data_IF_364321004352
#
_entry.id   IF_364321004352
#
_cell.length_a   1.000
_cell.length_b   1.000
_cell.length_c   1.000
_cell.angle_alpha   90.00
_cell.angle_beta   90.00
_cell.angle_gamma   90.00
#
_symmetry.space_group_name_H-M   'P 1'
#
loop_
_entity.id
_entity.type
_entity.pdbx_description
1 polymer ?
#
# COMPACT_ATOMS: atom_id res chain seq x y z
N UNK A 1 -2.83 -23.02 -61.69
CA UNK A 1 -2.05 -23.65 -60.66
C UNK A 1 -0.52 -22.78 -60.14
N UNK A 2 -0.82 -22.48 -59.49
CA UNK A 2 0.47 -21.89 -58.61
C UNK A 2 0.89 -21.91 -57.96
N UNK A 3 2.54 -21.79 -58.11
CA UNK A 3 3.65 -22.69 -56.88
C UNK A 3 3.56 -21.79 -55.57
N UNK A 4 4.33 -23.29 -54.81
CA UNK A 4 4.50 -22.54 -53.56
C UNK A 4 5.87 -21.71 -53.35
N UNK A 5 5.45 -20.32 -52.42
CA UNK A 5 6.17 -19.58 -51.91
C UNK A 5 6.25 -19.63 -50.27
N UNK A 6 7.34 -19.82 -49.39
CA UNK A 6 7.27 -20.40 -47.92
C UNK A 6 7.82 -18.54 -47.97
N UNK A 7 6.99 -17.95 -46.57
CA UNK A 7 7.55 -17.04 -46.34
C UNK A 7 8.22 -16.78 -45.35
N UNK A 8 9.12 -16.25 -44.45
CA UNK A 8 9.74 -16.42 -43.35
C UNK A 8 9.54 -15.54 -42.37
N UNK A 9 8.23 -16.11 -41.06
CA UNK A 9 9.17 -15.32 -39.97
C UNK A 9 9.34 -13.98 -39.54
N UNK A 10 7.84 -13.41 -38.95
CA UNK A 10 7.51 -12.22 -38.75
C UNK A 10 8.05 -12.15 -37.26
N UNK A 11 9.72 -11.82 -37.04
CA UNK A 11 10.25 -11.44 -35.86
C UNK A 11 9.32 -10.53 -35.11
N UNK A 12 9.27 -11.05 -34.12
CA UNK A 12 8.57 -10.61 -33.09
C UNK A 12 9.85 -9.10 -31.97
N UNK A 13 9.06 -8.08 -32.50
CA UNK A 13 9.54 -6.77 -32.05
C UNK A 13 9.92 -6.70 -30.38
N UNK A 14 10.11 -7.44 -29.88
CA UNK A 14 10.65 -7.21 -28.72
C UNK A 14 11.16 -5.77 -28.11
N UNK A 15 10.11 -4.94 -27.98
CA UNK A 15 10.30 -3.53 -27.32
C UNK A 15 11.62 -3.12 -26.26
N UNK A 16 12.97 -3.39 -26.65
CA UNK A 16 13.67 -3.78 -25.96
C UNK A 16 13.61 -1.90 -25.43
N UNK A 17 13.52 -1.73 -24.22
CA UNK A 17 12.85 -0.51 -23.72
C UNK A 17 14.85 0.00 -23.22
N UNK A 18 14.77 0.98 -24.03
CA UNK A 18 16.07 1.71 -24.16
C UNK A 18 16.85 1.94 -22.85
N UNK A 19 18.17 1.97 -22.66
CA UNK A 19 18.70 2.36 -21.58
C UNK A 19 18.33 3.52 -21.05
N UNK A 20 17.59 4.14 -20.04
CA UNK A 20 18.09 5.88 -19.31
C UNK A 20 18.81 6.42 -20.16
N UNK A 21 18.68 7.68 -20.53
CA UNK A 21 20.31 7.98 -21.47
C UNK A 21 20.43 9.32 -19.57
N UNK A 22 21.82 8.90 -19.59
CA UNK A 22 22.44 9.23 -17.99
C UNK A 22 22.22 10.85 -17.97
N UNK A 23 21.87 11.80 -18.62
CA UNK A 23 21.24 12.96 -18.09
C UNK A 23 19.30 12.79 -17.48
N UNK A 24 19.00 11.82 -18.02
CA UNK A 24 17.25 11.30 -17.63
C UNK A 24 17.35 10.69 -16.22
N UNK A 25 18.34 10.14 -15.72
CA UNK A 25 19.34 9.48 -14.87
C UNK A 25 19.22 10.56 -13.32
N UNK A 26 20.31 11.56 -14.35
CA UNK A 26 20.17 12.85 -13.39
C UNK A 26 19.26 13.72 -12.78
N UNK A 27 19.01 14.05 -13.56
CA UNK A 27 17.17 15.01 -13.44
C UNK A 27 16.28 13.45 -12.46
N UNK A 28 15.89 12.64 -12.66
CA UNK A 28 15.52 12.02 -12.06
C UNK A 28 15.57 12.05 -10.50
N UNK A 29 17.20 11.74 -10.29
CA UNK A 29 17.47 12.00 -8.98
C UNK A 29 17.42 13.43 -8.31
N UNK A 30 17.91 14.61 -9.21
CA UNK A 30 17.44 15.59 -8.45
C UNK A 30 15.84 16.16 -8.22
N UNK A 31 15.04 15.44 -8.47
CA UNK A 31 13.74 15.66 -8.64
C UNK A 31 13.63 14.59 -7.49
N UNK A 32 14.48 13.61 -7.34
CA UNK A 32 13.67 12.84 -5.60
C UNK A 32 14.39 13.60 -4.20
N UNK A 33 15.49 14.38 -4.76
CA UNK A 33 16.45 14.90 -3.60
C UNK A 33 15.42 15.58 -3.18
N UNK A 34 14.84 17.01 -4.09
CA UNK A 34 13.94 17.77 -3.94
C UNK A 34 12.55 17.45 -3.13
N UNK A 35 12.28 16.06 -3.11
CA UNK A 35 10.67 15.51 -2.69
C UNK A 35 11.52 14.82 -1.34
N UNK A 36 12.68 14.66 -1.01
CA UNK A 36 13.08 14.40 0.23
C UNK A 36 13.34 15.57 0.53
N UNK A 37 14.25 16.17 0.71
CA UNK A 37 14.02 17.81 1.11
C UNK A 37 12.61 18.56 1.84
N UNK A 38 11.58 18.21 0.62
CA UNK A 38 10.45 18.41 1.71
C UNK A 38 9.75 17.66 3.04
N UNK A 39 9.93 16.53 2.82
CA UNK A 39 9.14 16.08 3.82
C UNK A 39 9.24 16.55 5.38
N UNK A 40 10.23 17.23 5.44
CA UNK A 40 10.18 17.97 7.16
C UNK A 40 8.65 18.93 7.42
N UNK A 41 8.62 19.49 6.17
CA UNK A 41 7.43 20.24 5.99
C UNK A 41 6.15 19.44 5.65
N UNK A 42 6.28 18.53 5.32
CA UNK A 42 4.65 17.58 5.07
C UNK A 42 4.61 16.73 6.50
N UNK A 43 5.47 16.19 7.00
CA UNK A 43 5.64 16.13 8.21
C UNK A 43 4.57 16.92 9.45
N UNK A 44 4.99 18.25 9.44
CA UNK A 44 4.59 19.47 9.84
C UNK A 44 3.23 19.73 9.58
N UNK A 45 3.25 19.77 8.05
CA UNK A 45 1.68 20.17 7.98
C UNK A 45 0.85 19.03 8.04
N UNK A 46 1.67 17.78 8.15
CA UNK A 46 0.31 16.45 8.27
C UNK A 46 -0.06 16.69 9.83
N UNK A 47 0.75 16.52 10.50
CA UNK A 47 0.63 16.85 12.26
C UNK A 47 -0.51 17.71 12.16
N UNK A 48 -0.36 19.24 11.66
CA UNK A 48 -1.45 19.69 11.88
C UNK A 48 -2.95 19.78 11.49
N UNK A 49 -3.07 19.42 10.11
CA UNK A 49 -4.17 18.54 9.95
C UNK A 49 -4.49 17.66 10.60
N UNK A 50 -3.56 17.14 10.92
CA UNK A 50 -4.69 15.63 11.89
C UNK A 50 -5.09 16.09 12.95
N UNK A 51 -4.09 17.17 13.78
CA UNK A 51 -4.79 17.81 15.22
C UNK A 51 -6.08 18.73 15.40
N UNK A 52 -5.92 19.53 13.80
CA UNK A 52 -7.16 20.45 13.44
C UNK A 52 -8.60 19.05 12.86
N UNK A 53 -8.34 17.99 12.36
CA UNK A 53 -9.15 16.59 12.29
C UNK A 53 -9.68 15.80 13.38
N UNK A 54 -8.95 16.05 14.36
CA UNK A 54 -8.95 15.26 15.72
C UNK A 54 -9.97 16.44 16.17
N UNK A 55 -9.84 17.69 16.66
CA UNK A 55 -10.56 18.71 17.12
C UNK A 55 -11.89 18.39 16.42
N UNK A 56 -12.37 18.41 14.97
CA UNK A 56 -13.78 18.78 14.50
C UNK A 56 -14.44 17.37 14.31
N UNK A 57 -14.17 16.26 14.63
CA UNK A 57 -14.61 15.29 13.96
C UNK A 57 -14.11 14.24 15.52
N UNK A 58 -13.61 14.32 16.24
CA UNK A 58 -13.07 13.35 17.66
C UNK A 58 -12.16 12.78 17.36
N UNK A 59 -11.83 11.44 18.11
CA UNK A 59 -10.27 10.69 17.84
C UNK A 59 -10.52 10.04 16.28
N UNK A 60 -9.21 10.01 16.21
CA UNK A 60 -9.07 9.29 14.43
C UNK A 60 -9.08 8.05 14.62
N UNK A 61 -8.95 7.45 15.59
CA UNK A 61 -8.37 6.06 15.90
C UNK A 61 -9.74 5.50 16.29
N UNK A 62 -10.98 6.25 15.97
CA UNK A 62 -12.22 5.65 16.01
C UNK A 62 -12.78 5.65 14.71
N UNK A 63 -12.40 5.75 13.82
CA UNK A 63 -12.61 5.81 12.29
C UNK A 63 -12.69 4.24 11.96
N UNK A 64 -13.08 3.65 12.08
CA UNK A 64 -13.18 2.24 11.83
C UNK A 64 -13.90 1.58 10.61
N UNK A 65 -14.62 1.90 9.92
CA UNK A 65 -15.65 1.73 8.83
C UNK A 65 -16.61 2.96 7.93
N UNK A 66 -16.94 2.62 7.06
CA UNK A 66 -17.90 3.46 6.30
C UNK A 66 -19.18 3.46 6.73
N UNK A 67 -19.71 2.75 7.41
CA UNK A 67 -20.68 2.31 7.64
C UNK A 67 -22.03 2.77 7.99
N UNK A 68 -21.89 4.58 7.83
CA UNK A 68 -22.47 5.79 7.90
C UNK A 68 -22.03 6.68 7.09
N UNK A 69 -23.40 7.31 6.50
CA UNK A 69 -22.78 8.54 5.36
C UNK A 69 -21.92 9.75 6.35
N UNK A 70 -22.06 9.67 7.56
CA UNK A 70 -21.30 10.89 8.41
C UNK A 70 -19.85 10.37 8.19
N UNK A 71 -19.53 8.97 8.91
CA UNK A 71 -18.40 8.45 8.64
C UNK A 71 -17.41 8.84 7.56
N UNK A 72 -18.58 8.13 6.60
CA UNK A 72 -17.94 8.29 4.94
C UNK A 72 -17.69 9.26 4.72
N UNK A 73 -18.05 10.27 4.56
CA UNK A 73 -17.98 11.80 4.14
C UNK A 73 -16.53 13.03 5.06
N UNK A 74 -16.96 12.21 6.52
CA UNK A 74 -15.43 12.65 7.46
C UNK A 74 -13.81 11.94 6.73
N UNK A 75 -14.15 10.67 6.54
CA UNK A 75 -12.95 9.76 5.83
C UNK A 75 -12.41 10.10 4.57
N UNK A 76 -13.51 10.58 3.73
CA UNK A 76 -13.60 11.22 2.67
C UNK A 76 -12.38 12.71 2.35
N UNK A 77 -13.05 13.35 3.27
CA UNK A 77 -12.87 14.63 3.93
C UNK A 77 -11.22 14.64 4.44
N UNK A 78 -10.61 13.65 4.88
CA UNK A 78 -9.78 13.44 5.56
C UNK A 78 -8.63 13.02 4.63
N UNK A 79 -8.97 11.92 3.75
CA UNK A 79 -8.69 11.65 2.43
C UNK A 79 -7.73 12.50 1.50
N UNK A 80 -9.04 13.35 1.37
CA UNK A 80 -8.81 14.91 0.25
C UNK A 80 -7.63 15.50 1.22
N UNK A 81 -7.73 15.85 2.17
CA UNK A 81 -7.07 16.70 2.84
C UNK A 81 -5.64 16.77 3.00
N UNK A 82 -5.71 14.97 3.28
CA UNK A 82 -4.27 14.71 3.02
C UNK A 82 -3.77 14.56 1.64
N UNK A 83 -3.93 13.87 0.16
CA UNK A 83 -3.97 14.02 -0.89
C UNK A 83 -3.51 15.69 -1.44
N UNK A 84 -4.55 16.69 -0.91
CA UNK A 84 -3.92 18.33 -0.77
C UNK A 84 -2.40 18.46 -0.43
N UNK A 85 -2.26 17.85 0.64
CA UNK A 85 -0.90 18.41 1.24
C UNK A 85 0.22 17.75 0.67
N UNK A 86 -0.08 16.28 0.35
CA UNK A 86 1.18 15.90 -0.49
C UNK A 86 1.47 16.58 -2.10
N UNK A 87 0.11 17.00 -2.50
CA UNK A 87 0.28 18.03 -3.75
C UNK A 87 0.65 19.49 -3.66
N UNK A 88 0.79 19.75 -2.50
CA UNK A 88 1.34 20.93 -1.93
C UNK A 88 3.07 21.23 -1.47
N UNK A 89 3.30 20.09 -1.13
CA UNK A 89 4.55 19.61 -1.17
C UNK A 89 5.46 19.29 -2.07
N UNK A 90 5.01 19.04 -3.53
CA UNK A 90 5.08 18.02 -4.68
C UNK A 90 5.82 16.80 -4.06
N UNK A 91 5.62 15.84 -3.04
CA UNK A 91 5.93 14.76 -2.36
C UNK A 91 5.00 13.56 -3.80
N UNK A 92 4.28 13.83 -4.51
CA UNK A 92 3.45 13.39 -5.66
C UNK A 92 4.19 13.17 -6.62
N UNK A 93 4.81 12.65 -7.78
CA UNK A 93 5.54 13.20 -8.87
C UNK A 93 4.65 14.26 -9.36
N UNK A 94 5.40 15.20 -10.49
CA UNK A 94 4.44 16.24 -11.13
C UNK A 94 4.04 15.84 -12.63
N UNK A 95 4.96 14.90 -13.10
CA UNK A 95 3.96 14.70 -14.58
C UNK A 95 3.35 13.29 -14.80
N UNK A 96 2.13 13.72 -15.41
CA UNK A 96 1.00 12.50 -15.71
C UNK A 96 1.45 11.09 -15.82
N UNK A 97 2.67 10.92 -16.54
CA UNK A 97 3.67 9.83 -16.66
C UNK A 97 4.09 9.44 -15.59
N UNK A 98 4.56 9.67 -14.81
CA UNK A 98 5.15 9.23 -13.95
C UNK A 98 4.21 8.99 -12.67
N UNK A 99 2.58 9.99 -12.39
CA UNK A 99 1.81 9.82 -11.37
C UNK A 99 0.99 8.22 -11.76
N UNK A 100 0.83 8.11 -13.08
CA UNK A 100 0.83 6.67 -13.57
C UNK A 100 1.80 5.05 -13.14
N UNK A 101 3.10 5.91 -12.71
CA UNK A 101 3.95 4.71 -12.87
C UNK A 101 5.01 5.09 -11.19
N UNK A 102 4.35 5.41 -10.51
CA UNK A 102 5.62 5.40 -9.42
C UNK A 102 5.81 4.21 -8.43
N UNK A 103 7.07 4.38 -8.92
CA UNK A 103 7.78 3.16 -8.46
C UNK A 103 8.00 3.23 -7.20
N UNK A 104 6.93 2.38 -6.32
CA UNK A 104 6.98 2.26 -4.82
C UNK A 104 8.12 1.18 -4.31
N UNK A 105 9.28 0.61 -5.37
CA UNK A 105 10.28 0.06 -5.08
C UNK A 105 11.31 0.84 -4.45
N UNK A 106 11.26 2.14 -5.14
CA UNK A 106 12.52 3.20 -4.35
C UNK A 106 12.05 4.60 -4.47
N UNK A 107 10.96 4.37 -4.36
CA UNK A 107 10.15 6.58 -4.03
C UNK A 107 10.51 6.65 -2.73
N UNK A 108 11.48 7.46 -2.48
CA UNK A 108 11.57 7.45 -0.62
C UNK A 108 11.22 8.48 -0.19
N UNK A 109 10.48 9.11 -0.46
CA UNK A 109 9.81 10.17 0.16
C UNK A 109 8.60 9.73 0.18
N UNK A 110 7.81 9.22 -0.79
CA UNK A 110 6.04 8.24 -0.48
C UNK A 110 6.37 7.63 0.57
N UNK A 111 7.42 6.55 0.47
CA UNK A 111 7.81 4.96 1.26
C UNK A 111 8.15 5.87 2.60
N UNK A 112 8.38 7.04 2.84
CA UNK A 112 8.66 7.16 4.23
C UNK A 112 7.86 7.88 4.80
N UNK A 113 6.82 8.86 3.93
CA UNK A 113 6.19 9.32 4.78
C UNK A 113 4.54 8.34 5.10
N UNK A 114 4.68 7.46 4.61
CA UNK A 114 3.43 6.44 4.82
C UNK A 114 3.76 5.85 6.07
N UNK A 115 5.28 4.89 5.70
CA UNK A 115 6.19 4.64 7.48
C UNK A 115 6.10 5.70 8.62
N UNK A 116 6.03 7.00 8.32
CA UNK A 116 5.87 7.78 9.45
C UNK A 116 4.07 7.39 9.74
N UNK A 117 3.17 7.58 8.81
CA UNK A 117 1.79 7.52 9.32
C UNK A 117 1.59 5.93 9.82
N UNK A 118 1.94 4.93 9.18
CA UNK A 118 2.02 3.40 9.76
C UNK A 118 2.40 3.43 11.16
N UNK A 119 3.45 3.92 11.78
CA UNK A 119 3.73 4.50 12.91
C UNK A 119 3.00 4.97 13.89
N UNK A 120 2.64 6.10 13.23
CA UNK A 120 1.29 6.68 14.19
C UNK A 120 -0.21 5.96 14.05
N UNK A 121 -0.28 5.32 13.70
CA UNK A 121 -1.79 3.96 13.05
C UNK A 121 -1.62 3.37 14.82
N UNK A 122 -3.23 3.32 14.95
CA UNK A 122 -3.51 3.01 16.64
C UNK A 122 -3.33 0.97 16.64
N UNK A 123 -2.46 0.60 15.72
CA UNK A 123 -1.98 -0.85 15.97
C UNK A 123 -1.76 -1.36 17.45
N UNK A 124 -2.72 -2.93 17.72
CA UNK A 124 -2.65 -2.98 19.14
C UNK A 124 -1.01 -3.29 19.35
N UNK A 125 -0.15 -3.72 18.54
CA UNK A 125 0.82 -3.95 18.65
C UNK A 125 2.27 -3.13 18.05
N UNK A 126 1.50 -1.90 18.26
CA UNK A 126 2.40 -0.48 17.73
C UNK A 126 3.51 0.26 18.82
N UNK A 127 3.56 -0.97 19.88
CA UNK A 127 5.03 -0.97 21.13
C UNK A 127 5.84 -1.22 20.21
N UNK A 128 5.74 -2.35 19.44
CA UNK A 128 6.78 -2.89 18.45
C UNK A 128 7.49 -2.00 17.70
N UNK A 129 6.85 -1.03 16.93
CA UNK A 129 7.78 -0.01 15.99
C UNK A 129 8.03 0.99 17.28
N UNK A 130 7.75 1.19 18.22
CA UNK A 130 8.71 1.82 18.81
C UNK A 130 10.05 1.63 19.68
N UNK A 131 10.10 0.13 19.67
CA UNK A 131 11.27 -0.33 20.03
C UNK A 131 12.21 -0.45 18.70
N UNK A 132 12.07 0.42 17.80
CA UNK A 132 13.06 0.57 16.47
C UNK A 132 13.84 1.48 16.60
N UNK A 133 15.23 0.76 17.03
CA UNK A 133 16.68 1.78 17.32
C UNK A 133 16.50 3.09 15.98
N UNK A 134 15.92 2.91 15.26
CA UNK A 134 16.57 4.15 13.91
C UNK A 134 15.02 4.74 13.91
N UNK A 135 13.97 4.50 14.06
CA UNK A 135 12.43 4.59 13.41
C UNK A 135 11.77 5.02 14.72
N UNK A 136 11.68 4.38 15.61
CA UNK A 136 11.18 4.35 16.80
C UNK A 136 10.64 5.85 17.26
N UNK A 137 11.37 7.06 17.71
CA UNK A 137 10.74 8.48 17.58
C UNK A 137 10.17 8.97 17.03
N UNK A 138 9.93 8.05 15.87
CA UNK A 138 8.58 8.93 14.91
C UNK A 138 7.09 8.06 15.55
N UNK A 139 7.26 7.23 16.07
CA UNK A 139 6.00 7.02 17.08
C UNK A 139 5.20 7.81 18.32
N UNK A 140 3.84 8.19 17.96
CA UNK A 140 3.64 9.07 18.32
C UNK A 140 3.85 11.37 18.30
N UNK A 141 4.32 11.11 16.96
CA UNK A 141 4.43 12.37 16.08
C UNK A 141 3.14 13.40 16.10
N UNK A 142 2.21 12.61 15.69
CA UNK A 142 0.67 12.40 15.18
C UNK A 142 -0.37 11.66 16.30
N UNK A 143 -1.43 12.45 15.86
CA UNK A 143 -2.39 11.77 16.57
C UNK A 143 -2.73 10.69 16.19
N UNK A 144 -2.87 9.61 17.14
CA UNK A 144 -3.40 8.07 16.21
C UNK A 144 -4.76 8.16 15.41
N UNK A 145 -4.49 7.48 14.20
CA UNK A 145 -5.48 7.06 12.85
C UNK A 145 -5.78 5.50 13.28
N UNK A 146 -7.11 5.26 13.00
CA UNK A 146 -7.23 3.82 12.89
C UNK A 146 -6.55 3.10 11.88
N UNK A 147 -5.84 1.46 12.00
CA UNK A 147 -5.94 1.29 10.87
C UNK A 147 -6.42 1.09 9.67
N UNK A 148 -8.01 1.14 10.10
CA UNK A 148 -8.95 1.58 8.76
C UNK A 148 -9.17 2.41 7.65
N UNK A 149 -8.62 3.94 8.68
CA UNK A 149 -8.18 4.99 8.13
C UNK A 149 -6.83 4.75 7.50
N UNK A 150 -5.65 4.48 7.89
CA UNK A 150 -4.61 4.14 7.21
C UNK A 150 -4.80 3.77 5.58
N UNK A 151 -5.46 2.56 5.75
CA UNK A 151 -5.89 1.81 4.19
C UNK A 151 -6.67 2.55 2.94
N UNK A 152 -7.52 3.81 4.28
CA UNK A 152 -7.71 4.79 3.16
C UNK A 152 -7.11 5.50 2.75
N UNK A 153 -6.11 6.08 3.17
CA UNK A 153 -5.58 7.04 3.38
C UNK A 153 -4.13 6.26 1.85
N UNK A 154 -3.84 5.04 2.10
CA UNK A 154 -3.16 3.88 1.44
C UNK A 154 -3.45 4.01 0.01
N UNK A 155 -5.18 3.75 -0.31
CA UNK A 155 -5.69 3.74 -1.90
C UNK A 155 -5.61 4.97 -1.95
N UNK A 156 -6.59 6.52 -1.40
CA UNK A 156 -6.32 7.85 -2.19
C UNK A 156 -5.26 7.75 -2.57
N UNK A 157 -4.24 7.71 -2.00
CA UNK A 157 -2.64 8.04 -2.84
C UNK A 157 -1.90 6.64 -4.12
N UNK A 158 -2.96 5.69 -4.05
CA UNK A 158 -2.22 4.85 -4.92
C UNK A 158 -1.23 3.73 -4.64
N UNK A 159 -0.82 3.86 -3.79
CA UNK A 159 0.01 3.21 -2.42
C UNK A 159 -0.37 1.75 -2.09
N UNK A 160 -0.76 0.75 -2.76
CA UNK A 160 -1.39 -0.37 -2.16
C UNK A 160 0.06 -1.19 -2.27
N UNK A 161 0.66 -0.94 -3.43
CA UNK A 161 1.81 -2.25 -3.28
C UNK A 161 2.66 -1.89 -1.98
N UNK A 162 2.44 -0.76 -1.17
CA UNK A 162 3.05 -0.96 -0.10
C UNK A 162 2.94 -1.59 1.52
N UNK A 163 1.58 -2.13 0.72
CA UNK A 163 0.83 -2.85 2.12
C UNK A 163 1.62 -4.48 2.06
N UNK A 164 1.73 -5.18 0.93
CA UNK A 164 2.34 -6.79 1.06
C UNK A 164 3.82 -6.62 1.68
N UNK A 165 4.54 -5.55 1.72
CA UNK A 165 6.00 -5.10 2.03
C UNK A 165 6.05 -5.17 3.65
N UNK A 166 5.09 -3.99 4.13
CA UNK A 166 4.88 -4.09 5.18
C UNK A 166 4.92 -5.21 6.17
N UNK A 167 3.49 -6.32 5.25
CA UNK A 167 3.29 -7.62 6.01
C UNK A 167 4.28 -8.21 5.81
N UNK A 168 5.44 -8.38 5.01
CA UNK A 168 6.91 -8.62 4.69
C UNK A 168 8.14 -8.48 5.76
N UNK A 169 8.19 -7.59 5.95
CA UNK A 169 9.27 -6.90 6.44
C UNK A 169 9.21 -6.04 8.03
N UNK A 170 7.71 -6.38 8.62
CA UNK A 170 7.15 -5.98 10.00
C UNK A 170 7.39 -6.43 10.76
N UNK A 171 7.46 -6.45 12.23
CA UNK A 171 6.51 -7.76 12.96
C UNK A 171 5.95 -8.53 12.89
N UNK A 172 5.78 -9.70 13.11
CA UNK A 172 4.48 -10.76 12.72
C UNK A 172 3.00 -10.14 12.97
N UNK A 173 3.36 -9.94 14.39
CA UNK A 173 2.29 -9.53 15.25
C UNK A 173 1.05 -8.12 14.55
N UNK A 174 2.19 -7.17 14.11
CA UNK A 174 1.96 -5.98 13.09
C UNK A 174 1.26 -6.42 11.77
N UNK A 175 1.88 -7.40 11.17
CA UNK A 175 1.55 -7.95 9.82
C UNK A 175 0.21 -8.51 10.10
N UNK A 176 0.14 -9.61 10.65
CA UNK A 176 -1.00 -9.86 11.12
C UNK A 176 -2.42 -8.35 11.35
N UNK A 177 -2.58 -7.89 11.85
CA UNK A 177 -2.96 -6.63 11.82
C UNK A 177 -2.95 -5.60 10.98
N UNK A 178 -2.39 -5.60 10.38
CA UNK A 178 -2.41 -5.11 9.05
C UNK A 178 -3.69 -5.69 7.46
N UNK A 179 -2.66 -7.09 7.89
CA UNK A 179 -3.69 -8.19 7.10
C UNK A 179 -5.59 -8.27 7.27
N UNK A 180 -5.53 -8.18 8.39
CA UNK A 180 -7.10 -8.63 9.52
C UNK A 180 -7.73 -7.02 9.28
N UNK A 181 -6.88 -5.86 8.89
CA UNK A 181 -7.71 -5.18 8.51
C UNK A 181 -7.80 -4.80 6.62
N UNK A 182 -7.16 -5.23 5.99
CA UNK A 182 -6.59 -4.67 4.93
C UNK A 182 -7.46 -5.78 3.71
N UNK A 183 -8.11 -7.05 4.41
CA UNK A 183 -8.86 -8.07 3.68
C UNK A 183 -9.97 -7.36 3.46
N UNK A 184 -11.35 -7.39 4.51
CA UNK A 184 -11.74 -6.86 4.93
C UNK A 184 -12.06 -5.55 3.65
N UNK A 185 -11.54 -5.33 3.30
CA UNK A 185 -11.04 -3.25 2.60
C UNK A 185 -10.74 -4.11 1.47
N UNK A 186 -10.88 -5.29 0.64
CA UNK A 186 -10.29 -5.67 -0.46
C UNK A 186 -11.59 -4.86 -1.79
N UNK A 187 -13.02 -4.68 -1.17
CA UNK A 187 -14.31 -4.91 -1.92
C UNK A 187 -14.15 -3.26 -2.45
N UNK A 188 -13.23 -2.45 -1.33
CA UNK A 188 -14.13 -1.16 -1.22
C UNK A 188 -12.77 -0.53 -2.63
N UNK A 189 -11.88 -1.36 -3.00
CA UNK A 189 -10.73 -1.16 -3.74
C UNK A 189 -11.29 -1.34 -5.61
N UNK A 190 -11.25 -0.76 -6.55
CA UNK A 190 -11.10 -0.48 -7.87
C UNK A 190 -10.45 -2.74 -8.69
N UNK A 191 -11.04 -3.41 -9.21
CA UNK A 191 -11.03 -4.60 -9.52
C UNK A 191 -9.97 -4.88 -9.56
N UNK A 192 -9.02 -4.18 -10.62
CA UNK A 192 -7.70 -4.20 -11.08
C UNK A 192 -6.61 -4.46 -10.06
N UNK A 193 -7.24 -3.27 -8.85
CA UNK A 193 -6.00 -3.00 -7.80
C UNK A 193 -6.16 -4.16 -6.81
N UNK A 194 -7.68 -4.31 -7.08
CA UNK A 194 -7.76 -5.42 -5.60
C UNK A 194 -7.15 -6.52 -6.25
N UNK A 195 -7.33 -7.52 -7.24
CA UNK A 195 -6.61 -8.33 -7.56
C UNK A 195 -5.29 -8.28 -8.12
N UNK A 196 -4.71 -7.42 -8.54
CA UNK A 196 -3.04 -7.11 -8.19
C UNK A 196 -2.78 -6.94 -6.64
N UNK A 197 -3.44 -6.70 -5.59
CA UNK A 197 -2.81 -6.35 -4.04
C UNK A 197 -3.12 -7.85 -3.63
N UNK A 198 -3.67 -8.16 -4.30
CA UNK A 198 -4.01 -10.17 -3.44
C UNK A 198 -3.36 -11.08 -4.07
N UNK A 199 -2.94 -10.52 -5.40
CA UNK A 199 -1.90 -11.67 -5.70
C UNK A 199 -0.37 -11.67 -5.46
N UNK A 200 -0.13 -10.10 -4.59
CA UNK A 200 0.83 -9.65 -4.11
C UNK A 200 1.08 -9.88 -2.55
N UNK A 201 -0.12 -9.66 -1.79
CA UNK A 201 -0.13 -10.29 -0.46
C UNK A 201 0.07 -11.54 -0.64
N UNK A 202 -0.69 -12.53 -1.49
CA UNK A 202 -0.52 -13.87 -1.32
C UNK A 202 0.85 -14.18 -1.24
N UNK A 203 1.61 -13.69 -2.27
CA UNK A 203 3.19 -13.59 -2.85
C UNK A 203 4.41 -13.66 -1.82
N UNK A 204 3.67 -12.39 -0.75
CA UNK A 204 4.52 -11.60 0.07
C UNK A 204 4.33 -12.58 1.74
N UNK A 205 2.23 -13.02 1.90
CA UNK A 205 2.30 -13.89 2.98
C UNK A 205 3.07 -15.33 2.66
N UNK A 206 3.21 -15.89 1.75
CA UNK A 206 4.29 -16.56 1.61
C UNK A 206 5.69 -17.14 1.56
N UNK A 207 6.15 -15.69 1.49
CA UNK A 207 7.49 -15.81 1.42
C UNK A 207 7.58 -15.26 3.19
N UNK A 208 6.71 -14.33 3.89
CA UNK A 208 7.01 -14.22 5.33
C UNK A 208 6.80 -15.79 6.10
N UNK A 209 5.63 -16.93 5.78
CA UNK A 209 5.72 -17.90 6.04
C UNK A 209 6.80 -18.54 6.13
N UNK A 210 7.48 -18.93 4.55
CA UNK A 210 8.78 -19.58 4.36
C UNK A 210 9.66 -18.95 5.46
N UNK A 211 9.79 -17.50 5.38
CA UNK A 211 10.94 -17.05 6.24
C UNK A 211 10.93 -17.57 7.71
N UNK A 212 9.51 -17.53 7.86
CA UNK A 212 9.13 -17.87 9.33
C UNK A 212 9.62 -19.43 9.72
N UNK A 213 9.56 -19.90 8.64
CA UNK A 213 9.69 -21.39 8.92
C UNK A 213 11.07 -21.79 8.70
N UNK A 214 12.16 -21.36 8.43
CA UNK A 214 13.58 -21.51 8.49
C UNK A 214 14.48 -20.63 9.57
N UNK A 215 13.76 -19.86 9.92
CA UNK A 215 14.45 -19.32 11.17
C UNK A 215 14.29 -19.65 12.48
N UNK A 216 13.48 -20.88 12.61
CA UNK A 216 13.45 -21.53 13.33
C UNK A 216 12.84 -20.95 14.63
N UNK A 217 11.81 -21.58 15.00
CA UNK A 217 10.69 -20.97 16.22
C UNK A 217 11.22 -20.91 17.69
N UNK A 218 11.87 -19.86 18.18
CA UNK A 218 12.43 -19.66 19.42
C UNK A 218 11.26 -18.67 20.40
N UNK A 219 10.52 -19.37 21.18
CA UNK A 219 9.44 -18.40 21.84
C UNK A 219 8.01 -18.63 21.82
N UNK A 220 7.41 -19.44 22.39
CA UNK A 220 5.61 -18.86 22.66
C UNK A 220 5.26 -17.89 22.81
N UNK A 221 4.20 -16.54 22.38
CA UNK A 221 3.39 -16.85 22.36
C UNK A 221 3.43 -17.39 20.01
N UNK A 222 4.16 -17.61 19.78
CA UNK A 222 4.06 -17.59 18.18
C UNK A 222 3.41 -18.54 17.38
N UNK A 223 3.05 -19.90 17.99
CA UNK A 223 1.95 -20.66 17.48
C UNK A 223 0.66 -20.09 16.54
N UNK A 224 -0.35 -19.20 18.14
CA UNK A 224 -1.69 -18.21 17.69
C UNK A 224 -1.18 -17.44 17.05
N UNK A 225 -0.06 -16.44 17.11
CA UNK A 225 0.29 -15.90 15.41
C UNK A 225 0.24 -16.75 14.13
N UNK A 226 0.78 -17.35 13.79
CA UNK A 226 0.93 -18.67 13.09
C UNK A 226 -0.68 -18.68 12.48
N UNK A 227 -1.62 -19.35 13.57
CA UNK A 227 -2.63 -19.60 13.01
C UNK A 227 -3.36 -18.23 12.55
N UNK A 228 -3.57 -17.29 12.92
CA UNK A 228 -3.98 -15.85 12.84
C UNK A 228 -3.63 -15.57 11.16
N UNK A 229 -1.89 -15.89 10.64
CA UNK A 229 -1.50 -15.68 9.83
C UNK A 229 -2.26 -16.49 8.53
N UNK A 230 -1.97 -17.57 9.45
CA UNK A 230 -3.06 -18.63 8.26
C UNK A 230 -4.09 -18.57 7.84
N UNK A 231 -4.94 -18.14 8.77
CA UNK A 231 -6.44 -17.76 8.96
C UNK A 231 -6.74 -16.65 7.65
N UNK A 232 -5.88 -15.72 7.82
CA UNK A 232 -5.37 -14.10 7.45
C UNK A 232 -5.31 -15.24 5.78
N UNK A 233 -4.81 -15.88 5.46
CA UNK A 233 -4.37 -16.38 4.30
C UNK A 233 -5.53 -16.97 3.51
N UNK A 234 -6.47 -17.66 4.35
CA UNK A 234 -7.35 -18.63 3.94
C UNK A 234 -8.45 -17.49 3.42
N UNK A 235 -8.61 -16.46 4.41
CA UNK A 235 -9.60 -15.19 3.94
C UNK A 235 -9.07 -14.60 2.85
N UNK A 236 -8.02 -14.08 2.65
CA UNK A 236 -7.36 -14.23 1.21
C UNK A 236 -7.59 -14.90 0.19
N UNK A 237 -7.48 -15.81 0.18
CA UNK A 237 -7.82 -16.84 -0.98
C UNK A 237 -9.43 -17.09 -0.98
N UNK A 238 -10.45 -16.85 0.18
CA UNK A 238 -11.68 -16.61 -0.31
C UNK A 238 -11.85 -15.82 -1.17
N UNK A 239 -11.42 -14.28 -1.02
CA UNK A 239 -11.42 -13.04 -1.51
C UNK A 239 -11.03 -13.79 -3.15
N UNK A 240 -10.18 -14.07 -3.77
CA UNK A 240 -9.75 -14.93 -4.89
C UNK A 240 -10.78 -15.39 -5.70
N UNK A 241 -12.03 -16.26 -4.55
CA UNK A 241 -13.15 -16.52 -5.54
C UNK A 241 -14.43 -15.85 -5.16
N UNK A 242 -14.39 -14.39 -4.66
CA UNK A 242 -15.44 -13.72 -4.43
C UNK A 242 -15.82 -13.34 -5.56
N UNK A 243 -17.23 -13.47 -6.20
CA UNK A 243 -17.76 -12.78 -6.99
C UNK A 243 -17.82 -11.41 -7.35
N UNK A 244 -17.56 -10.43 -6.28
CA UNK A 244 -17.95 -8.91 -5.78
C UNK A 244 -15.85 -8.51 -6.17
N UNK A 245 -14.72 -9.37 -5.85
CA UNK A 245 -13.81 -9.11 -6.29
C UNK A 245 -13.28 -9.84 -6.98
N UNK A 246 -13.77 -10.75 -8.24
CA UNK A 246 -13.45 -11.33 -9.32
C UNK A 246 -14.08 -10.52 -10.53
N UNK A 247 -15.19 -10.17 -10.55
CA UNK A 247 -15.76 -9.42 -11.47
C UNK A 247 -15.51 -9.92 -12.72
N UNK A 248 -15.32 -11.13 -12.64
CA UNK A 248 -15.50 -11.71 -14.36
C UNK A 248 -17.04 -11.43 -15.01
N UNK A 249 -17.02 -10.61 -15.26
CA UNK A 249 -17.87 -10.53 -16.29
C UNK A 249 -18.42 -11.70 -17.39
N UNK A 250 -19.46 -12.45 -17.27
CA UNK A 250 -19.45 -13.82 -18.26
C UNK A 250 -18.86 -13.62 -19.64
N UNK A 251 -17.55 -14.50 -19.21
CA UNK A 251 -16.93 -14.65 -20.06
C UNK A 251 -17.56 -15.29 -21.57
N UNK A 252 -18.86 -15.93 -20.66
CA UNK A 252 -20.09 -16.25 -21.68
C UNK A 252 -20.53 -15.39 -23.04
N UNK A 253 -21.11 -13.67 -22.47
CA UNK A 253 -21.11 -12.57 -23.21
C UNK A 253 -20.75 -12.08 -23.98
N UNK A 254 -18.58 -12.31 -23.90
CA UNK A 254 -17.95 -12.27 -25.37
C UNK A 254 -17.30 -12.90 -26.25
N UNK A 255 -17.95 -13.88 -25.88
CA UNK A 255 -18.09 -15.53 -27.05
C UNK A 255 -19.49 -15.63 -27.34
N UNK A 256 -20.26 -14.67 -27.62
CA UNK A 256 -21.13 -14.55 -28.52
C UNK A 256 -21.75 -13.75 -29.98
#
# INVERSE_FOLDING_TARGET
MEPSMITPDDNRKRCVKSRPTGAALLDEMIEMQKRIEALPELYSSMQKFFMKKEQEYGLLSNLLSRATTETSSKIDQIVQGILRIYDSHNVLPTSEKLKAYINLKVDVPIISSIQVMLMNTNFYSQYRLAEDMLRGHQVGLWPKISPYLLIQIIWGLHCEELLPRFVLYLPLELSIEILTVTIPCLAELEFQRAINLVTQLANYMYKLIYRLSVSGTQTHPYEEHIHQLLASFQELSDQLTNPRVTRLPDISEQLR
#
